data_IF_421126886577
#
_entry.id   IF_421126886577
#
_cell.length_a   1.000
_cell.length_b   1.000
_cell.length_c   1.000
_cell.angle_alpha   90.00
_cell.angle_beta   90.00
_cell.angle_gamma   90.00
#
_symmetry.space_group_name_H-M   'P 1'
#
loop_
_entity.id
_entity.type
_entity.pdbx_description
1 polymer ?
#
# COMPACT_ATOMS: atom_id res chain seq x y z
N UNK A 1 -5.11 -22.23 4.25
CA UNK A 1 -3.95 -21.03 3.88
C UNK A 1 -3.58 -20.29 2.98
N UNK A 2 -3.90 -18.96 3.25
CA UNK A 2 -4.47 -17.56 2.12
C UNK A 2 -3.07 -16.94 2.85
N UNK A 3 -1.85 -17.35 2.20
CA UNK A 3 -0.78 -16.47 2.28
C UNK A 3 -1.05 -15.27 1.13
N UNK A 4 -0.53 -13.68 1.76
CA UNK A 4 -0.78 -13.10 1.02
C UNK A 4 -0.04 -12.61 0.45
N UNK A 5 0.99 -13.16 -1.52
CA UNK A 5 1.90 -13.13 -1.57
C UNK A 5 1.32 -12.00 -2.68
N UNK A 6 2.61 -11.03 -2.94
CA UNK A 6 2.74 -10.02 -3.85
C UNK A 6 3.58 -9.76 -4.90
N UNK A 7 3.39 -9.14 -6.23
CA UNK A 7 4.42 -9.07 -6.76
C UNK A 7 5.29 -8.57 -6.65
N UNK A 8 6.75 -8.30 -7.48
CA UNK A 8 8.03 -8.03 -7.02
C UNK A 8 8.35 -6.30 -6.73
N UNK A 9 7.03 -5.79 -7.88
CA UNK A 9 6.92 -4.17 -7.81
C UNK A 9 6.20 -3.90 -7.12
N UNK A 10 4.78 -4.76 -5.72
CA UNK A 10 3.96 -4.44 -4.73
C UNK A 10 5.20 -4.30 -3.60
N UNK A 11 5.75 -5.30 -3.58
CA UNK A 11 6.96 -5.76 -2.68
C UNK A 11 8.20 -4.32 -2.53
N UNK A 12 8.20 -4.17 -3.78
CA UNK A 12 9.51 -2.41 -3.74
C UNK A 12 8.48 -1.52 -3.74
N UNK A 13 7.79 -1.19 -3.52
CA UNK A 13 6.28 0.11 -3.40
C UNK A 13 6.35 -0.41 -2.13
N UNK A 14 5.78 -1.01 -1.21
CA UNK A 14 5.84 -1.23 0.22
C UNK A 14 7.58 -0.65 0.87
N UNK A 15 8.35 -1.45 0.55
CA UNK A 15 9.44 -1.07 0.86
C UNK A 15 9.86 0.49 0.56
N UNK A 16 9.23 1.17 -0.19
CA UNK A 16 9.68 2.06 -0.52
C UNK A 16 8.60 2.98 0.80
N UNK A 17 7.63 2.72 0.71
CA UNK A 17 6.11 3.43 2.00
C UNK A 17 7.20 3.29 2.97
N UNK A 18 7.62 2.02 4.23
CA UNK A 18 7.85 1.72 4.96
C UNK A 18 9.35 2.50 5.28
N UNK A 19 10.47 2.29 4.46
CA UNK A 19 11.21 3.48 4.59
C UNK A 19 10.76 5.01 4.36
N UNK A 20 9.71 5.79 4.08
CA UNK A 20 8.97 6.63 4.02
C UNK A 20 8.64 7.04 5.28
N UNK A 21 7.78 5.91 6.09
CA UNK A 21 7.34 5.98 6.99
C UNK A 21 8.15 6.15 8.02
N UNK A 22 8.82 5.49 8.50
CA UNK A 22 10.00 5.09 9.04
C UNK A 22 11.08 6.83 9.38
N UNK A 23 11.34 7.15 8.42
CA UNK A 23 11.78 8.20 8.27
C UNK A 23 11.05 9.63 8.81
N UNK A 24 10.01 9.82 8.67
CA UNK A 24 8.85 10.46 9.34
C UNK A 24 8.20 10.71 10.72
N UNK A 25 8.22 8.81 11.18
CA UNK A 25 7.89 9.13 12.58
C UNK A 25 8.73 8.06 13.32
N UNK A 26 10.11 7.60 12.66
CA UNK A 26 10.79 6.58 13.62
C UNK A 26 10.74 5.57 13.63
N UNK A 27 9.19 5.00 13.35
CA UNK A 27 8.67 3.97 13.74
C UNK A 27 9.30 2.76 12.77
N UNK A 28 9.58 1.46 13.05
CA UNK A 28 10.67 0.68 11.94
C UNK A 28 9.33 -0.73 12.02
N UNK A 29 8.87 -1.15 10.80
CA UNK A 29 7.50 -1.77 10.74
C UNK A 29 7.96 -2.98 10.15
N UNK A 30 8.14 -4.10 10.83
CA UNK A 30 9.02 -5.10 10.07
C UNK A 30 8.04 -6.02 8.78
N UNK A 31 8.65 -5.44 7.90
CA UNK A 31 7.91 -6.34 6.33
C UNK A 31 7.57 -7.69 6.68
N UNK A 32 8.84 -8.46 7.26
CA UNK A 32 8.84 -10.17 7.16
C UNK A 32 7.68 -10.45 7.78
N UNK A 33 7.33 -9.75 8.90
CA UNK A 33 5.86 -10.26 9.43
C UNK A 33 4.60 -9.90 8.78
N UNK A 34 3.54 -11.02 8.73
CA UNK A 34 2.22 -10.10 8.12
C UNK A 34 1.84 -9.28 9.44
N UNK A 35 2.46 -8.73 10.62
CA UNK A 35 1.74 -8.28 11.42
C UNK A 35 2.59 -6.90 11.12
N UNK A 36 3.68 -7.09 11.10
CA UNK A 36 4.56 -5.86 10.77
C UNK A 36 4.14 -4.98 9.79
N UNK A 37 3.76 -5.72 8.20
CA UNK A 37 3.15 -5.69 7.48
C UNK A 37 1.80 -4.63 7.50
N UNK A 38 1.10 -5.52 8.32
CA UNK A 38 -0.50 -5.05 8.50
C UNK A 38 -0.66 -3.59 9.35
N UNK A 39 0.62 -3.64 10.24
CA UNK A 39 0.78 -2.49 10.78
C UNK A 39 1.01 -1.16 10.04
N UNK A 40 2.49 -0.88 9.28
CA UNK A 40 2.64 -0.31 8.47
C UNK A 40 1.21 0.06 7.79
N UNK A 41 0.46 -0.66 6.79
CA UNK A 41 -0.56 -0.23 6.25
C UNK A 41 -1.28 0.01 6.62
N UNK A 42 -2.46 0.47 7.76
CA UNK A 42 -2.88 0.88 8.63
C UNK A 42 -2.23 2.23 8.93
N UNK A 43 -1.28 2.37 9.56
CA UNK A 43 -0.65 3.83 9.86
C UNK A 43 -0.20 4.57 8.47
N UNK A 44 -0.39 4.04 7.76
CA UNK A 44 -0.20 4.41 6.26
C UNK A 44 -1.39 4.94 5.51
N UNK A 45 -2.42 4.01 5.68
CA UNK A 45 -3.56 4.41 4.90
C UNK A 45 -4.56 5.79 6.25
N UNK A 46 -4.16 5.64 7.15
CA UNK A 46 -4.42 6.51 8.18
C UNK A 46 -3.83 8.05 7.97
N UNK A 47 -2.86 7.97 7.22
CA UNK A 47 -1.51 9.14 7.13
C UNK A 47 -2.41 10.15 6.44
N UNK A 48 -2.45 11.52 7.18
CA UNK A 48 -2.58 12.77 6.16
C UNK A 48 -1.37 13.49 5.99
N UNK A 49 -0.28 12.46 5.81
CA UNK A 49 1.21 13.24 5.45
C UNK A 49 1.00 12.76 3.70
N UNK A 50 1.75 14.30 2.80
CA UNK A 50 1.18 13.09 1.38
C UNK A 50 2.60 12.52 1.19
N UNK A 51 3.64 12.66 1.54
CA UNK A 51 4.43 11.77 1.07
C UNK A 51 4.13 10.33 1.04
N UNK A 52 3.60 9.72 2.45
CA UNK A 52 3.41 8.56 3.01
C UNK A 52 2.19 8.24 2.26
N UNK A 53 1.20 9.24 2.09
CA UNK A 53 -0.23 8.61 0.93
C UNK A 53 0.33 8.69 -0.68
N UNK A 54 1.27 9.07 -0.89
CA UNK A 54 1.77 8.94 -2.23
C UNK A 54 2.34 7.76 -2.52
N UNK A 55 3.65 7.00 -1.66
CA UNK A 55 3.99 5.84 -1.81
C UNK A 55 2.39 4.48 -0.98
N UNK A 56 1.63 4.85 -0.70
CA UNK A 56 0.47 4.10 -0.24
C UNK A 56 -0.32 3.62 -1.15
N UNK A 57 -0.87 4.80 -1.88
CA UNK A 57 -1.42 5.17 -3.20
C UNK A 57 -0.73 3.88 -4.52
N UNK A 58 0.65 4.31 -4.94
CA UNK A 58 1.76 3.63 -5.69
C UNK A 58 1.34 2.25 -4.91
N UNK A 59 1.42 1.63 -3.65
CA UNK A 59 1.30 0.13 -3.63
C UNK A 59 -0.33 -0.11 -3.93
N UNK A 60 -0.96 0.17 -3.38
CA UNK A 60 -2.56 0.46 -3.85
C UNK A 60 -2.88 -0.44 -5.15
N UNK A 61 -2.12 0.32 -6.38
CA UNK A 61 -2.18 0.59 -7.63
C UNK A 61 -1.72 -0.93 -7.84
N UNK A 62 -0.39 -0.91 -7.58
CA UNK A 62 0.15 -2.81 -7.97
C UNK A 62 -0.93 -3.89 -7.72
N UNK A 63 -1.65 -3.97 -6.53
CA UNK A 63 -2.66 -5.01 -5.76
C UNK A 63 -3.82 -5.21 -6.61
N UNK A 64 -4.13 -6.80 -7.06
CA UNK A 64 -5.29 -6.88 -7.69
C UNK A 64 -6.56 -7.53 -6.68
N UNK A 65 -7.72 -7.79 -7.06
CA UNK A 65 -8.84 -7.23 -6.63
C UNK A 65 -8.76 -8.22 -5.40
N UNK A 66 -8.62 -9.70 -5.79
CA UNK A 66 -8.03 -10.88 -4.62
C UNK A 66 -7.47 -10.15 -3.54
N UNK A 67 -5.87 -9.64 -3.92
CA UNK A 67 -5.23 -9.23 -2.21
C UNK A 67 -6.01 -7.86 -1.58
N UNK A 68 -6.68 -7.26 -2.42
CA UNK A 68 -7.61 -6.00 -2.28
C UNK A 68 -8.75 -6.34 -0.75
N UNK A 69 -9.14 -7.63 -1.33
CA UNK A 69 -10.28 -8.12 -0.64
C UNK A 69 -9.83 -8.89 0.61
N UNK A 70 -8.56 -9.67 0.22
CA UNK A 70 -7.78 -10.37 1.64
C UNK A 70 -7.21 -9.40 2.36
N UNK A 71 -6.84 -7.93 1.99
CA UNK A 71 -6.47 -6.68 3.36
C UNK A 71 -7.64 -5.79 3.64
N UNK A 72 -8.39 -5.96 2.87
CA UNK A 72 -9.92 -5.38 3.57
C UNK A 72 -10.12 -6.54 4.95
N UNK A 73 -10.50 -7.96 4.59
CA UNK A 73 -11.15 -8.81 5.53
C UNK A 73 -10.30 -8.68 6.56
N UNK A 74 -8.75 -8.44 6.28
CA UNK A 74 -7.97 -8.35 7.78
C UNK A 74 -7.83 -6.57 8.27
N UNK A 75 -9.35 -6.29 7.96
CA UNK A 75 -9.20 -4.62 9.01
C UNK A 75 -8.42 -3.90 8.38
N UNK A 76 -7.67 -4.22 6.98
CA UNK A 76 -6.96 -2.50 6.45
C UNK A 76 -7.95 -2.09 5.55
N UNK A 77 -8.54 -0.77 5.80
CA UNK A 77 -9.52 0.12 5.28
C UNK A 77 -8.84 0.85 4.02
N UNK A 78 -8.45 0.39 2.92
CA UNK A 78 -8.03 0.82 1.60
C UNK A 78 -8.30 1.93 1.41
N UNK A 79 -7.62 3.19 1.62
CA UNK A 79 -7.88 4.35 0.95
C UNK A 79 -8.21 4.01 -0.65
N UNK A 80 -9.26 4.91 -0.90
CA UNK A 80 -9.39 4.44 -2.52
C UNK A 80 -8.05 5.96 -3.04
N UNK A 81 -7.23 5.43 -3.98
CA UNK A 81 -5.97 6.04 -4.36
C UNK A 81 -6.81 7.38 -4.99
N UNK A 82 -6.08 8.30 -4.79
CA UNK A 82 -6.43 9.65 -5.38
C UNK A 82 -6.68 9.82 -6.92
N UNK A 83 -6.14 9.13 -7.63
CA UNK A 83 -5.66 8.72 -9.24
C UNK A 83 -7.06 8.02 -9.76
N UNK A 84 -7.87 8.01 -9.30
CA UNK A 84 -9.43 7.71 -9.72
C UNK A 84 -10.18 8.86 -10.48
N UNK A 85 -9.24 9.93 -10.27
CA UNK A 85 -9.30 10.95 -11.52
C UNK A 85 -8.78 10.85 -13.09
N UNK A 86 -7.62 9.89 -13.12
CA UNK A 86 -6.64 9.51 -14.65
C UNK A 86 -7.76 8.82 -14.95
N UNK A 87 -9.04 8.38 -15.12
CA UNK A 87 -9.89 7.83 -16.52
C UNK A 87 -9.29 7.94 -17.68
N UNK A 88 -9.26 7.14 -18.61
CA UNK A 88 -9.14 7.26 -20.39
C UNK A 88 -7.76 8.44 -20.91
N UNK A 89 -6.45 7.88 -20.45
CA UNK A 89 -5.75 8.13 -21.34
C UNK A 89 -4.79 7.05 -21.48
N UNK A 90 -5.47 6.40 -22.45
CA UNK A 90 -4.72 5.39 -23.19
C UNK A 90 -5.43 4.58 -24.54
N UNK A 91 -5.70 5.78 -25.43
CA UNK A 91 -6.11 5.56 -26.75
C UNK A 91 -5.58 6.51 -27.63
N UNK A 92 -4.02 6.19 -28.43
CA UNK A 92 -4.25 6.66 -29.78
C UNK A 92 -2.76 6.16 -29.78
N UNK A 93 -2.57 5.46 -31.27
CA UNK A 93 -1.05 4.92 -31.42
C UNK A 93 -1.04 3.63 -32.06
#
# INVERSE_FOLDING_TARGET
>A
MDTLIFSQTAIFRMQQLASCVYHKTGVRHRMATQEGMLSLLKESGASSDRDIRQYYDAFVIELNKRQLDMLEARNVKMRQPFTSLMGNIRKAG
#
